data_IF_070747607023
#
_entry.id   IF_070747607023
#
_cell.length_a   1.000
_cell.length_b   1.000
_cell.length_c   1.000
_cell.angle_alpha   90.00
_cell.angle_beta   90.00
_cell.angle_gamma   90.00
#
_symmetry.space_group_name_H-M   'P 1'
#
loop_
_entity.id
_entity.type
_entity.pdbx_description
1 polymer ?
#
# COMPACT_ATOMS: atom_id res chain seq x y z
N UNK A 1 -66.98 -47.07 49.85
CA UNK A 1 -68.13 -46.92 48.59
C UNK A 1 -67.58 -46.53 47.59
N UNK A 2 -66.90 -47.38 46.71
CA UNK A 2 -66.29 -47.19 45.17
C UNK A 2 -64.62 -46.62 45.39
N UNK A 3 -64.01 -47.90 44.90
CA UNK A 3 -62.77 -48.14 44.32
C UNK A 3 -62.72 -47.28 43.08
N UNK A 4 -61.97 -46.61 42.77
CA UNK A 4 -61.33 -46.92 41.37
C UNK A 4 -60.07 -46.61 41.32
N UNK A 5 -59.47 -47.65 40.60
CA UNK A 5 -58.06 -48.07 39.71
C UNK A 5 -57.52 -47.27 38.85
N UNK A 6 -56.67 -46.24 38.73
CA UNK A 6 -56.16 -46.05 37.38
C UNK A 6 -55.10 -46.38 37.20
N UNK A 7 -54.70 -46.98 35.66
CA UNK A 7 -53.87 -47.83 35.28
C UNK A 7 -52.82 -46.47 35.01
N UNK A 8 -51.14 -47.48 35.20
CA UNK A 8 -50.00 -46.17 35.11
C UNK A 8 -49.61 -46.85 33.41
N UNK A 9 -49.95 -46.06 33.04
CA UNK A 9 -49.53 -46.01 31.23
C UNK A 9 -47.92 -45.52 31.73
N UNK A 10 -47.07 -46.15 30.49
CA UNK A 10 -46.09 -46.35 30.97
C UNK A 10 -45.38 -45.59 29.58
N UNK A 11 -45.30 -44.22 29.70
CA UNK A 11 -44.93 -43.76 28.30
C UNK A 11 -43.37 -43.88 28.24
N UNK A 12 -43.10 -44.81 27.24
CA UNK A 12 -41.57 -44.37 26.57
C UNK A 12 -41.10 -43.53 26.38
N UNK A 13 -40.33 -42.57 27.12
CA UNK A 13 -39.96 -41.33 25.98
C UNK A 13 -38.86 -41.87 25.41
N UNK A 14 -38.99 -42.19 23.94
CA UNK A 14 -37.58 -42.47 22.70
C UNK A 14 -37.20 -41.10 22.92
N UNK A 15 -35.94 -40.76 23.21
CA UNK A 15 -34.78 -39.92 23.46
C UNK A 15 -34.41 -40.44 21.93
N UNK A 16 -34.76 -39.83 20.87
CA UNK A 16 -33.93 -39.58 19.43
C UNK A 16 -32.95 -38.80 20.07
N UNK A 17 -31.56 -39.11 20.27
CA UNK A 17 -30.11 -38.41 20.03
C UNK A 17 -30.14 -38.42 18.67
N UNK A 18 -30.69 -37.22 18.19
CA UNK A 18 -30.18 -36.62 16.85
C UNK A 18 -28.75 -36.31 17.03
N UNK A 19 -27.71 -37.52 16.59
CA UNK A 19 -26.71 -36.99 16.14
C UNK A 19 -26.41 -36.00 15.34
N UNK A 20 -26.23 -34.48 15.31
CA UNK A 20 -26.20 -34.19 14.62
C UNK A 20 -25.04 -33.98 14.27
N UNK A 21 -24.67 -34.44 12.93
CA UNK A 21 -23.38 -34.00 12.23
C UNK A 21 -22.69 -33.08 12.35
N UNK A 22 -22.10 -32.64 13.01
CA UNK A 22 -21.24 -31.22 13.20
C UNK A 22 -20.23 -31.73 12.13
N UNK A 23 -20.86 -31.10 10.97
CA UNK A 23 -19.97 -31.24 9.35
C UNK A 23 -18.74 -30.21 10.03
N UNK A 24 -17.89 -30.80 10.58
CA UNK A 24 -16.60 -30.15 11.05
C UNK A 24 -15.92 -29.91 9.19
N UNK A 25 -15.58 -28.05 9.33
CA UNK A 25 -15.41 -27.57 8.20
C UNK A 25 -13.62 -27.70 8.17
N UNK A 26 -13.32 -29.02 8.22
CA UNK A 26 -11.77 -29.32 8.11
C UNK A 26 -11.69 -29.66 6.67
N UNK A 27 -12.36 -29.36 5.58
CA UNK A 27 -11.99 -29.72 4.91
C UNK A 27 -10.88 -28.74 3.93
N UNK A 28 -10.53 -27.35 3.94
CA UNK A 28 -9.82 -26.44 4.13
C UNK A 28 -8.10 -27.21 4.85
N UNK A 29 -8.13 -27.29 5.87
CA UNK A 29 -6.86 -27.51 6.41
C UNK A 29 -6.63 -29.05 5.55
N UNK A 30 -7.25 -29.96 5.34
CA UNK A 30 -6.76 -31.23 4.93
C UNK A 30 -6.39 -31.53 3.19
N UNK A 31 -7.05 -30.69 2.53
CA UNK A 31 -6.42 -29.91 1.35
C UNK A 31 -5.43 -29.02 0.55
N UNK A 32 -5.37 -28.05 1.90
CA UNK A 32 -3.62 -27.62 2.26
C UNK A 32 -2.54 -28.49 2.66
N UNK A 33 -3.06 -29.70 3.25
CA UNK A 33 -1.87 -30.96 3.71
C UNK A 33 -1.61 -31.47 2.39
N UNK A 34 -2.81 -31.63 1.17
CA UNK A 34 -2.21 -32.11 0.12
C UNK A 34 -1.46 -31.40 -1.04
N UNK A 35 -1.45 -30.41 -0.97
CA UNK A 35 -1.00 -28.93 -2.02
C UNK A 35 -0.01 -28.52 -0.86
N UNK A 36 1.67 -28.52 -0.39
CA UNK A 36 2.05 -27.74 0.22
C UNK A 36 2.30 -26.33 -0.83
N UNK A 37 2.47 -26.27 -1.87
CA UNK A 37 2.46 -24.63 -2.31
C UNK A 37 1.38 -24.02 -2.07
N UNK A 38 0.02 -24.32 -1.88
CA UNK A 38 -1.17 -23.74 -1.80
C UNK A 38 -0.57 -23.04 -0.06
N UNK A 39 -0.68 -24.34 0.56
CA UNK A 39 -0.44 -24.18 2.22
C UNK A 39 0.51 -22.95 2.34
N UNK A 40 1.68 -23.14 2.08
CA UNK A 40 3.02 -22.12 2.12
C UNK A 40 2.19 -20.33 1.35
N UNK A 41 1.44 -20.82 0.46
CA UNK A 41 1.17 -19.87 -0.26
C UNK A 41 0.43 -18.72 0.60
N UNK A 42 -0.76 -19.84 1.23
CA UNK A 42 -2.04 -19.10 2.14
C UNK A 42 -1.13 -18.75 3.07
N UNK A 43 -0.18 -18.90 3.53
CA UNK A 43 0.43 -18.75 4.97
C UNK A 43 1.22 -17.21 4.78
N UNK A 44 2.06 -17.10 3.39
CA UNK A 44 2.61 -16.45 3.19
C UNK A 44 1.64 -14.89 3.34
N UNK A 45 0.69 -14.87 2.32
CA UNK A 45 -0.76 -13.90 2.21
C UNK A 45 -1.28 -13.19 3.76
N UNK A 46 -1.13 -14.39 4.70
CA UNK A 46 -1.48 -14.05 5.98
C UNK A 46 -0.45 -13.12 6.55
N UNK A 47 0.95 -13.83 6.74
CA UNK A 47 1.72 -12.93 7.18
C UNK A 47 2.28 -11.24 6.40
N UNK A 48 1.64 -11.26 5.17
CA UNK A 48 1.54 -10.04 4.26
C UNK A 48 0.77 -9.35 4.74
N UNK A 49 -0.63 -9.61 5.52
CA UNK A 49 -1.81 -8.73 6.37
C UNK A 49 -1.61 -8.59 7.68
N UNK A 50 -0.57 -9.11 8.08
CA UNK A 50 -0.20 -8.87 8.96
C UNK A 50 1.49 -7.51 9.36
N UNK A 51 1.61 -7.57 8.25
CA UNK A 51 2.95 -6.65 7.82
C UNK A 51 4.23 -7.23 8.68
N UNK A 52 4.11 -8.87 8.74
CA UNK A 52 5.27 -9.94 9.16
C UNK A 52 6.30 -10.07 7.85
N UNK A 53 7.00 -9.24 7.26
CA UNK A 53 6.96 -9.41 5.95
C UNK A 53 8.55 -10.75 6.28
N UNK A 54 9.30 -11.03 7.17
CA UNK A 54 9.95 -11.58 7.49
C UNK A 54 9.41 -13.43 6.85
N UNK A 55 8.37 -13.39 7.85
CA UNK A 55 7.54 -14.71 7.74
C UNK A 55 6.95 -14.83 6.71
N UNK A 56 6.28 -14.02 6.33
CA UNK A 56 5.40 -13.93 4.94
C UNK A 56 6.99 -14.33 3.66
N UNK A 57 8.17 -13.55 3.43
CA UNK A 57 8.98 -13.97 2.77
C UNK A 57 9.77 -15.40 2.80
N UNK A 58 9.74 -15.95 4.29
CA UNK A 58 10.12 -17.31 4.28
C UNK A 58 8.73 -18.12 3.54
N UNK A 59 7.89 -18.91 4.00
CA UNK A 59 6.52 -19.00 3.50
C UNK A 59 6.20 -19.02 2.12
N UNK A 60 6.42 -17.55 1.39
CA UNK A 60 6.46 -17.37 0.04
C UNK A 60 7.58 -18.30 -0.83
N UNK A 61 8.56 -18.12 0.00
CA UNK A 61 9.40 -18.75 -0.30
C UNK A 61 9.37 -20.16 -0.66
N UNK A 62 9.23 -21.17 0.68
CA UNK A 62 8.85 -22.58 0.76
C UNK A 62 7.77 -22.59 -0.83
N UNK A 63 7.12 -21.72 -0.68
CA UNK A 63 5.84 -22.31 -1.72
C UNK A 63 6.27 -21.72 -3.56
N UNK A 64 7.16 -21.03 -3.46
CA UNK A 64 7.77 -21.17 -4.92
C UNK A 64 8.59 -22.10 -5.21
N UNK A 65 9.19 -23.14 -4.40
CA UNK A 65 10.23 -24.00 -4.41
C UNK A 65 8.79 -25.08 -5.26
N UNK A 66 7.74 -25.02 -5.15
CA UNK A 66 6.74 -26.05 -5.64
C UNK A 66 6.25 -25.31 -6.62
N UNK A 67 5.69 -23.89 -7.13
CA UNK A 67 5.18 -23.35 -8.46
C UNK A 67 6.09 -21.57 -8.86
N UNK A 68 7.38 -21.91 -8.61
CA UNK A 68 8.54 -21.26 -9.12
C UNK A 68 8.33 -20.23 -10.58
N UNK A 69 6.98 -20.28 -11.31
CA UNK A 69 6.32 -19.70 -12.55
C UNK A 69 5.14 -19.05 -12.12
N UNK A 70 4.47 -19.25 -11.05
CA UNK A 70 3.39 -18.51 -10.73
C UNK A 70 3.09 -16.97 -10.60
N UNK A 71 2.64 -15.97 -11.39
CA UNK A 71 3.07 -14.81 -11.59
C UNK A 71 2.11 -14.09 -9.64
N UNK A 72 1.26 -14.77 -9.75
CA UNK A 72 0.85 -13.98 -8.00
C UNK A 72 1.64 -14.28 -7.01
N UNK A 73 2.43 -15.50 -6.84
CA UNK A 73 3.35 -15.67 -5.52
C UNK A 73 4.44 -14.69 -5.75
N UNK A 74 4.87 -14.59 -7.39
CA UNK A 74 5.95 -13.90 -7.27
C UNK A 74 5.87 -12.34 -7.12
N UNK A 75 5.12 -12.36 -7.67
CA UNK A 75 4.28 -10.66 -7.22
C UNK A 75 4.27 -10.27 -5.58
N UNK A 76 4.03 -11.78 -5.10
CA UNK A 76 3.89 -11.04 -3.63
C UNK A 76 5.36 -11.46 -3.13
N UNK A 77 5.82 -12.23 -3.60
CA UNK A 77 7.35 -12.22 -3.01
C UNK A 77 8.30 -11.00 -3.26
N UNK A 78 7.50 -10.63 -4.22
CA UNK A 78 8.25 -9.03 -4.47
C UNK A 78 7.68 -7.77 -3.56
N UNK A 79 6.34 -7.79 -3.43
CA UNK A 79 5.91 -7.17 -2.22
C UNK A 79 6.06 -6.80 -0.44
N UNK A 80 6.48 -8.53 -0.56
CA UNK A 80 7.37 -8.79 0.99
C UNK A 80 8.59 -7.85 0.51
N UNK A 81 9.34 -8.29 -0.10
CA UNK A 81 10.73 -7.46 -0.46
C UNK A 81 10.75 -5.99 -0.31
N UNK A 82 9.60 -5.18 -1.13
CA UNK A 82 9.25 -3.71 -0.68
C UNK A 82 8.71 -3.49 0.61
N UNK A 83 8.30 -4.22 1.81
CA UNK A 83 7.76 -4.09 2.80
C UNK A 83 9.08 -4.44 3.45
N UNK A 84 10.20 -4.78 3.05
CA UNK A 84 11.66 -5.09 3.70
C UNK A 84 12.38 -3.69 3.50
N UNK A 85 12.12 -2.88 2.74
CA UNK A 85 12.68 -2.23 1.75
C UNK A 85 14.15 -2.02 1.13
N UNK A 86 13.64 -3.21 0.51
CA UNK A 86 14.81 -4.34 -0.39
C UNK A 86 14.19 -3.80 -2.03
N UNK A 87 13.86 -2.73 -2.81
CA UNK A 87 13.94 -2.44 -3.68
C UNK A 87 14.44 -2.98 -4.73
N UNK A 88 15.70 -3.98 -4.43
CA UNK A 88 16.80 -4.71 -5.46
C UNK A 88 15.87 -5.91 -5.52
N UNK A 89 15.64 -6.39 -5.00
CA UNK A 89 15.34 -8.18 -4.52
C UNK A 89 13.43 -8.24 -5.00
N UNK A 90 12.76 -6.88 -4.86
CA UNK A 90 11.56 -6.90 -5.50
C UNK A 90 11.78 -6.47 -6.83
N UNK A 91 12.57 -6.00 -7.44
CA UNK A 91 12.71 -5.82 -8.89
C UNK A 91 12.85 -6.97 -9.82
N UNK A 92 13.41 -7.85 -8.55
CA UNK A 92 13.71 -9.62 -9.35
C UNK A 92 12.38 -10.11 -9.36
N UNK A 93 11.53 -9.81 -8.39
CA UNK A 93 10.39 -10.98 -8.47
C UNK A 93 9.59 -10.26 -9.10
N UNK A 94 9.14 -8.67 -9.27
CA UNK A 94 8.15 -8.33 -9.98
C UNK A 94 8.34 -8.33 -11.78
N UNK A 95 9.78 -8.85 -11.99
CA UNK A 95 10.14 -8.67 -13.25
C UNK A 95 9.78 -9.94 -14.00
N UNK A 96 10.18 -11.02 -12.90
CA UNK A 96 9.60 -12.57 -13.02
C UNK A 96 8.03 -12.65 -13.35
N UNK A 97 7.29 -11.99 -12.03
CA UNK A 97 6.06 -12.19 -12.26
C UNK A 97 5.37 -11.14 -13.34
N UNK A 98 6.19 -9.94 -13.85
CA UNK A 98 5.96 -10.02 -15.73
C UNK A 98 5.84 -10.50 -16.85
N UNK A 99 7.17 -11.76 -16.40
CA UNK A 99 7.57 -12.44 -16.99
C UNK A 99 6.70 -13.24 -17.13
N UNK A 100 6.20 -14.16 -16.92
CA UNK A 100 4.67 -15.02 -17.00
C UNK A 100 3.21 -14.46 -17.12
N UNK A 101 3.37 -13.34 -16.64
CA UNK A 101 1.67 -12.30 -16.79
C UNK A 101 2.12 -11.29 -17.68
N UNK A 102 2.26 -10.84 -18.89
CA UNK A 102 2.68 -9.69 -19.59
C UNK A 102 1.74 -8.63 -19.15
N UNK A 103 0.34 -8.96 -18.88
CA UNK A 103 -0.61 -7.91 -18.55
C UNK A 103 -0.54 -7.46 -17.36
N UNK A 104 0.12 -8.16 -16.38
CA UNK A 104 0.02 -8.20 -14.91
C UNK A 104 0.57 -6.10 -14.32
N UNK A 105 -0.43 -5.39 -15.02
CA UNK A 105 -0.86 -3.66 -14.31
C UNK A 105 -0.25 -3.06 -12.94
N UNK A 106 -0.79 -4.07 -12.36
CA UNK A 106 -0.28 -4.06 -10.48
C UNK A 106 0.66 -4.44 -10.35
N UNK A 107 1.58 -5.58 -10.70
CA UNK A 107 2.88 -5.59 -10.57
C UNK A 107 3.42 -4.33 -11.56
N UNK A 108 3.45 -3.93 -12.61
CA UNK A 108 3.97 -2.93 -13.40
C UNK A 108 4.08 -1.64 -12.36
N UNK A 109 3.06 -1.44 -11.58
CA UNK A 109 2.89 0.04 -11.21
C UNK A 109 3.79 -0.14 -9.66
N UNK A 110 4.53 -1.23 -9.12
CA UNK A 110 4.87 -1.63 -8.57
C UNK A 110 6.29 -1.74 -8.63
N UNK A 111 6.26 -2.47 -9.23
CA UNK A 111 7.94 -2.32 -10.38
C UNK A 111 8.29 -0.90 -10.46
N UNK A 112 7.27 0.62 -11.08
CA UNK A 112 7.73 1.34 -11.24
C UNK A 112 8.00 1.94 -9.79
N UNK A 113 7.49 1.84 -8.59
CA UNK A 113 7.48 2.25 -7.54
C UNK A 113 8.98 1.62 -7.04
N UNK A 114 9.31 0.43 -7.02
CA UNK A 114 10.72 0.15 -6.61
C UNK A 114 11.83 0.77 -7.39
N UNK A 115 11.31 1.37 -8.55
CA UNK A 115 12.45 2.16 -9.81
C UNK A 115 12.34 3.42 -9.26
N UNK A 116 11.46 3.96 -8.47
CA UNK A 116 11.51 5.70 -7.88
C UNK A 116 12.50 5.19 -6.66
N UNK A 117 12.54 4.47 -5.61
CA UNK A 117 13.19 3.91 -4.48
C UNK A 117 14.41 3.75 -4.94
N UNK A 118 14.62 3.42 -6.05
CA UNK A 118 15.87 3.03 -6.31
C UNK A 118 16.81 4.11 -7.33
N UNK A 119 15.59 5.63 -7.31
CA UNK A 119 15.81 6.38 -8.40
C UNK A 119 16.44 6.26 -9.67
N UNK A 120 15.41 5.31 -10.25
CA UNK A 120 16.53 4.64 -11.45
C UNK A 120 14.98 5.00 -12.84
N UNK A 121 14.75 6.54 -12.54
CA UNK A 121 13.71 7.54 -13.22
C UNK A 121 13.05 6.95 -14.44
N UNK A 122 14.16 6.72 -15.49
CA UNK A 122 13.75 6.57 -16.86
C UNK A 122 12.82 5.05 -16.45
N UNK A 123 13.51 4.06 -16.21
CA UNK A 123 12.33 2.94 -15.62
C UNK A 123 11.42 2.74 -15.30
N UNK A 124 11.11 3.77 -14.38
CA UNK A 124 9.62 3.96 -13.49
C UNK A 124 8.65 4.48 -14.52
N UNK A 125 9.40 5.69 -15.31
CA UNK A 125 8.41 6.31 -16.41
C UNK A 125 8.07 5.16 -17.48
N UNK A 126 8.72 4.52 -17.82
CA UNK A 126 8.17 2.81 -18.99
C UNK A 126 7.04 2.40 -18.28
N UNK A 127 7.15 1.96 -16.98
CA UNK A 127 6.29 0.87 -16.63
C UNK A 127 5.35 1.69 -16.21
N UNK A 128 5.66 3.09 -15.46
CA UNK A 128 3.88 3.97 -15.38
C UNK A 128 3.30 4.49 -16.80
N UNK A 129 3.79 4.60 -17.87
CA UNK A 129 3.25 4.67 -19.01
C UNK A 129 2.60 3.45 -19.49
N UNK A 130 3.08 2.40 -19.19
CA UNK A 130 2.18 1.11 -19.76
C UNK A 130 0.93 1.06 -19.08
N UNK A 131 1.18 1.42 -17.53
CA UNK A 131 -0.06 0.98 -16.82
C UNK A 131 -1.23 2.17 -16.91
N UNK A 132 -1.12 3.24 -16.81
CA UNK A 132 -1.41 4.69 -16.87
C UNK A 132 -2.44 4.29 -18.45
N UNK A 133 -1.82 3.59 -19.80
CA UNK A 133 -2.53 3.46 -20.85
C UNK A 133 -3.77 1.99 -20.61
N UNK A 134 -3.15 1.08 -19.47
CA UNK A 134 -4.39 0.03 -19.26
C UNK A 134 -5.84 0.36 -18.91
N UNK A 135 -6.45 0.63 -19.17
CA UNK A 135 -8.66 0.84 -19.81
C UNK A 135 -8.79 -0.09 -18.39
N UNK A 136 -8.54 -0.89 -18.05
CA UNK A 136 -8.99 -2.09 -17.38
C UNK A 136 -7.98 -2.08 -15.59
N UNK A 137 -6.74 -1.30 -15.48
CA UNK A 137 -6.65 -0.93 -14.20
C UNK A 137 -7.16 0.19 -13.43
N UNK A 138 -8.01 -0.41 -12.48
CA UNK A 138 -8.62 0.69 -11.19
C UNK A 138 -7.83 1.94 -10.82
N UNK A 139 -6.50 1.40 -10.84
CA UNK A 139 -5.55 2.64 -9.99
C UNK A 139 -4.38 3.42 -10.92
N UNK A 140 -5.16 3.76 -12.57
CA UNK A 140 -4.36 4.33 -13.17
C UNK A 140 -4.43 5.56 -12.74
N UNK A 141 -5.14 6.57 -12.26
CA UNK A 141 -4.92 7.70 -11.30
C UNK A 141 -3.56 7.76 -10.91
N UNK A 142 -3.22 6.54 -9.66
CA UNK A 142 -2.05 6.49 -8.92
C UNK A 142 -0.97 6.08 -9.64
N UNK A 143 -1.31 5.52 -10.52
CA UNK A 143 -0.07 5.42 -11.84
C UNK A 143 0.90 6.53 -12.34
N UNK A 144 -0.22 7.43 -12.32
CA UNK A 144 -0.13 8.71 -13.54
C UNK A 144 0.24 10.15 -12.59
N UNK A 145 -0.36 9.86 -11.21
CA UNK A 145 0.84 10.44 -10.10
C UNK A 145 2.08 10.04 -10.24
N UNK A 146 2.10 8.94 -10.12
CA UNK A 146 3.61 8.18 -9.89
C UNK A 146 4.75 8.53 -11.33
N UNK A 147 4.09 8.69 -12.32
CA UNK A 147 4.87 8.88 -13.33
C UNK A 147 5.27 10.29 -13.41
N UNK A 148 4.41 11.11 -13.26
CA UNK A 148 4.56 12.75 -12.59
C UNK A 148 5.76 12.96 -12.16
N UNK A 149 5.70 12.25 -10.44
CA UNK A 149 6.60 12.05 -9.36
C UNK A 149 8.24 11.27 -9.99
N UNK A 150 8.02 10.67 -10.73
CA UNK A 150 9.19 10.07 -11.55
C UNK A 150 9.54 11.16 -12.55
N UNK A 151 8.72 12.22 -13.24
CA UNK A 151 9.28 13.17 -13.99
C UNK A 151 10.00 14.16 -13.06
N UNK A 152 9.10 14.19 -11.84
CA UNK A 152 9.72 15.29 -10.90
C UNK A 152 11.25 14.81 -10.68
N UNK A 153 11.77 13.09 -10.09
CA UNK A 153 12.95 12.70 -9.97
C UNK A 153 13.75 13.08 -10.85
N UNK A 154 13.60 12.52 -11.85
CA UNK A 154 14.47 13.29 -12.94
C UNK A 154 14.78 15.00 -13.27
N UNK A 155 13.85 15.57 -13.50
CA UNK A 155 14.04 16.82 -13.16
C UNK A 155 12.96 17.28 -14.42
N UNK A 156 12.52 16.29 -14.97
CA UNK A 156 11.57 17.22 -16.37
C UNK A 156 9.99 17.78 -15.57
N UNK A 157 10.29 19.36 -15.11
CA UNK A 157 9.85 19.08 -14.09
C UNK A 157 8.19 20.22 -15.28
N UNK A 158 8.22 20.04 -15.97
CA UNK A 158 7.13 20.32 -17.05
C UNK A 158 6.37 19.12 -17.28
N UNK A 159 6.99 17.88 -17.47
CA UNK A 159 6.21 16.97 -17.91
C UNK A 159 5.42 16.50 -16.88
N UNK A 160 6.32 16.69 -15.39
CA UNK A 160 5.37 16.58 -14.46
C UNK A 160 4.27 16.68 -13.82
N UNK A 161 4.17 18.55 -14.44
CA UNK A 161 3.20 19.31 -13.96
C UNK A 161 1.86 19.16 -15.28
N UNK A 162 2.48 18.48 -16.48
CA UNK A 162 1.45 18.18 -17.19
C UNK A 162 0.50 16.71 -17.20
N UNK A 163 1.56 15.53 -16.64
CA UNK A 163 1.13 14.64 -16.14
C UNK A 163 -0.23 14.74 -14.93
N UNK A 164 0.41 15.72 -13.66
CA UNK A 164 -0.57 15.81 -12.75
C UNK A 164 -1.71 16.60 -13.08
N UNK A 165 -1.72 17.63 -14.08
CA UNK A 165 -2.95 18.28 -14.64
C UNK A 165 -3.61 17.90 -14.83
N UNK A 166 -3.66 16.34 -15.56
CA UNK A 166 -4.49 15.45 -16.06
C UNK A 166 -5.52 14.75 -15.02
N UNK A 167 -4.51 14.58 -13.63
CA UNK A 167 -5.41 14.05 -12.48
C UNK A 167 -6.38 14.87 -11.77
N UNK A 168 -5.86 16.08 -11.53
CA UNK A 168 -6.57 17.33 -11.25
C UNK A 168 -7.79 17.40 -11.90
N UNK A 169 -7.89 17.68 -13.01
CA UNK A 169 -9.67 17.76 -13.45
C UNK A 169 -9.94 16.31 -13.60
N UNK A 170 -9.59 15.43 -13.16
CA UNK A 170 -10.63 14.18 -12.80
C UNK A 170 -10.65 14.10 -11.29
N UNK A 171 -9.79 14.69 -10.75
CA UNK A 171 -10.03 14.21 -9.16
C UNK A 171 -9.66 15.62 -8.27
N UNK A 172 -10.35 16.35 -8.30
CA UNK A 172 -9.65 17.92 -7.99
C UNK A 172 -9.47 17.77 -6.03
N UNK A 173 -10.25 16.97 -5.48
CA UNK A 173 -9.99 16.64 -3.92
C UNK A 173 -9.02 15.70 -3.69
N UNK A 174 -8.29 14.91 -4.57
CA UNK A 174 -7.49 14.44 -4.27
C UNK A 174 -6.36 14.83 -3.38
N UNK A 175 -5.42 14.85 -2.24
CA UNK A 175 -4.73 15.87 -1.59
C UNK A 175 -3.12 15.12 -2.21
N UNK A 176 -3.18 13.62 -2.52
CA UNK A 176 -1.88 13.40 -3.11
C UNK A 176 -1.40 14.16 -4.62
N UNK A 177 -2.77 14.31 -5.05
CA UNK A 177 -1.91 15.13 -6.16
C UNK A 177 -1.34 16.90 -6.07
N UNK A 178 -2.05 17.33 -4.84
CA UNK A 178 -2.06 19.05 -4.40
C UNK A 178 -0.85 18.29 -4.01
N UNK A 179 0.05 17.64 -3.08
CA UNK A 179 0.94 17.57 -2.53
C UNK A 179 1.78 17.33 -4.00
N UNK A 180 1.70 16.74 -4.62
CA UNK A 180 2.78 16.45 -5.57
C UNK A 180 3.02 17.39 -6.64
N UNK A 181 1.63 18.20 -6.94
CA UNK A 181 1.83 19.78 -7.54
C UNK A 181 2.37 20.57 -6.63
N UNK A 182 2.48 20.44 -5.27
CA UNK A 182 3.41 21.54 -4.80
C UNK A 182 4.49 21.33 -4.71
N UNK A 183 5.03 19.82 -4.72
CA UNK A 183 6.38 19.20 -5.00
C UNK A 183 7.04 19.66 -6.30
N UNK A 184 6.25 19.74 -7.31
CA UNK A 184 6.92 20.25 -8.71
C UNK A 184 7.43 22.00 -8.58
N UNK A 185 6.57 22.50 -7.87
CA UNK A 185 6.55 23.84 -7.79
C UNK A 185 7.73 24.11 -6.53
N UNK A 186 7.97 23.55 -6.16
CA UNK A 186 8.89 23.41 -5.16
C UNK A 186 10.37 23.12 -5.91
N UNK A 187 10.15 22.25 -6.36
CA UNK A 187 11.75 21.85 -7.39
C UNK A 187 11.73 23.16 -8.48
N UNK A 188 10.52 23.82 -8.68
CA UNK A 188 11.16 24.60 -9.70
C UNK A 188 11.19 26.08 -8.96
N UNK A 189 12.01 25.87 -7.50
CA UNK A 189 11.96 27.16 -6.63
C UNK A 189 10.68 28.32 -6.29
N UNK A 190 9.60 27.91 -6.75
CA UNK A 190 8.40 28.35 -7.21
C UNK A 190 7.60 28.25 -5.55
N UNK A 191 8.10 28.73 -4.23
CA UNK A 191 8.34 28.31 -3.10
C UNK A 191 7.01 28.91 -2.86
N UNK A 192 6.54 29.93 -3.10
CA UNK A 192 5.16 30.43 -3.06
C UNK A 192 3.57 29.67 -3.49
N UNK A 193 4.10 29.03 -4.10
CA UNK A 193 3.16 28.12 -5.48
C UNK A 193 2.99 26.78 -4.64
N UNK A 194 4.48 26.33 -4.48
CA UNK A 194 3.90 25.49 -3.52
C UNK A 194 3.25 25.22 -2.26
N UNK A 195 3.27 26.26 -1.38
CA UNK A 195 3.13 26.75 -0.17
C UNK A 195 1.30 26.48 -0.26
N UNK A 196 1.28 26.97 -1.20
CA UNK A 196 -0.49 27.44 -1.92
C UNK A 196 -0.51 25.64 -1.95
N UNK A 197 -0.05 24.69 -2.55
CA UNK A 197 -0.88 23.29 -3.16
C UNK A 197 -0.80 22.77 -1.65
N UNK A 198 0.63 23.02 -1.02
CA UNK A 198 0.81 21.87 0.34
C UNK A 198 -0.82 22.28 1.12
N UNK A 199 -1.06 23.33 1.10
CA UNK A 199 -2.19 23.98 2.09
C UNK A 199 -3.45 23.49 1.60
N UNK A 200 -3.45 23.71 0.09
CA UNK A 200 -4.84 22.62 -0.51
C UNK A 200 -4.97 21.01 0.18
N UNK A 201 -3.85 20.73 -0.20
CA UNK A 201 -3.59 19.38 0.55
C UNK A 201 -4.02 19.13 1.78
N UNK A 202 -3.71 19.71 2.80
CA UNK A 202 -4.05 19.56 4.26
C UNK A 202 -5.24 20.13 4.38
N UNK A 203 -6.07 21.11 3.48
CA UNK A 203 -7.59 21.39 3.76
C UNK A 203 -8.29 20.47 3.22
N UNK A 204 -8.18 19.60 1.98
CA UNK A 204 -8.79 18.30 1.90
C UNK A 204 -8.53 17.12 2.90
N UNK A 205 -7.35 17.46 3.19
CA UNK A 205 -7.03 16.22 4.66
C UNK A 205 -6.23 16.72 5.83
N UNK A 206 -6.92 16.78 6.62
CA UNK A 206 -6.17 17.64 7.98
C UNK A 206 -5.21 16.58 8.14
N UNK A 207 -5.01 15.35 8.01
CA UNK A 207 -3.91 14.55 9.18
C UNK A 207 -3.27 14.17 8.13
N UNK A 208 -3.07 14.86 7.02
CA UNK A 208 -2.24 14.79 5.90
C UNK A 208 -0.72 15.04 6.34
N UNK A 209 0.66 14.31 6.76
CA UNK A 209 1.13 14.16 7.58
C UNK A 209 2.26 14.53 6.57
N UNK A 210 2.87 14.05 5.66
CA UNK A 210 3.67 14.49 4.17
C UNK A 210 3.35 16.12 3.88
N UNK A 211 2.18 17.02 3.95
CA UNK A 211 1.61 17.73 2.99
C UNK A 211 2.48 19.25 4.19
N UNK A 212 2.58 18.85 5.47
CA UNK A 212 2.69 19.26 6.78
C UNK A 212 4.51 19.62 6.47
N UNK A 213 4.88 18.48 6.50
CA UNK A 213 6.54 18.07 6.20
C UNK A 213 7.17 19.18 5.19
N UNK A 214 6.39 19.19 3.97
CA UNK A 214 6.70 19.34 2.98
C UNK A 214 6.49 21.28 2.63
N UNK A 215 5.39 21.56 3.23
CA UNK A 215 4.85 22.69 4.20
C UNK A 215 5.88 23.44 5.03
N UNK A 216 6.51 22.42 6.01
CA UNK A 216 7.62 23.08 7.12
C UNK A 216 8.65 23.47 6.19
N UNK A 217 9.28 22.41 5.23
CA UNK A 217 10.59 22.57 4.22
C UNK A 217 10.44 24.18 3.33
N UNK A 218 9.11 24.20 3.17
CA UNK A 218 8.83 25.84 2.11
C UNK A 218 9.16 26.76 2.91
N UNK A 219 8.46 26.74 4.21
CA UNK A 219 8.49 28.06 5.62
C UNK A 219 10.13 28.07 5.43
N UNK A 220 10.72 27.00 5.57
CA UNK A 220 12.25 27.64 6.06
C UNK A 220 12.86 28.14 4.76
N UNK A 221 12.39 27.45 3.61
CA UNK A 221 12.97 28.31 2.36
C UNK A 221 13.12 29.62 2.44
N UNK A 222 11.76 30.01 3.01
CA UNK A 222 11.75 31.74 2.93
C UNK A 222 11.60 32.54 4.21
N UNK A 223 12.47 31.45 5.24
CA UNK A 223 12.66 31.76 6.44
C UNK A 223 11.82 32.11 7.31
N UNK A 224 10.57 31.71 6.88
CA UNK A 224 9.31 31.76 8.16
C UNK A 224 9.33 31.13 9.17
N UNK A 225 10.06 31.16 10.04
CA UNK A 225 11.01 29.67 11.17
C UNK A 225 9.57 29.10 11.68
N UNK A 226 8.87 30.52 12.39
CA UNK A 226 7.53 29.90 13.18
C UNK A 226 6.78 29.19 12.45
N UNK A 227 6.34 29.28 11.66
CA UNK A 227 5.39 28.87 10.60
C UNK A 227 6.04 27.17 9.92
N UNK A 228 7.09 27.30 10.00
CA UNK A 228 7.55 25.88 9.84
C UNK A 228 7.92 25.29 10.95
N UNK A 229 8.34 25.65 12.31
CA UNK A 229 7.89 24.95 13.28
C UNK A 229 6.52 24.41 13.85
N UNK A 230 5.39 25.22 13.70
CA UNK A 230 4.39 25.01 13.74
C UNK A 230 3.86 23.66 12.10
N UNK A 231 4.41 23.77 11.38
CA UNK A 231 4.10 22.74 10.28
C UNK A 231 5.13 21.51 10.78
N UNK A 232 6.24 21.48 11.41
CA UNK A 232 6.75 20.42 11.67
C UNK A 232 6.54 19.40 13.14
N UNK A 233 5.60 20.35 13.86
CA UNK A 233 5.18 19.50 15.17
C UNK A 233 3.48 18.97 15.20
N UNK A 234 2.77 19.79 13.57
CA UNK A 234 1.67 18.92 13.06
C UNK A 234 2.28 17.20 12.66
N UNK A 235 3.16 17.38 11.95
CA UNK A 235 4.12 16.24 11.73
C UNK A 235 4.13 15.30 12.74
N UNK A 236 4.89 15.43 13.56
CA UNK A 236 4.83 14.84 14.95
C UNK A 236 3.49 14.45 15.66
N UNK A 237 2.31 15.50 15.68
CA UNK A 237 0.76 15.11 16.45
C UNK A 237 0.28 14.06 15.53
N UNK A 238 0.46 13.68 14.75
CA UNK A 238 0.43 12.85 13.20
C UNK A 238 1.11 11.51 13.19
N UNK A 239 1.43 11.52 12.98
CA UNK A 239 3.17 10.22 13.10
C UNK A 239 4.48 10.62 13.55
N UNK A 240 4.46 10.53 14.81
CA UNK A 240 5.54 10.92 15.54
C UNK A 240 7.06 10.00 15.43
N UNK A 241 6.23 8.27 15.21
CA UNK A 241 7.43 7.57 15.01
C UNK A 241 7.56 6.87 13.14
N UNK A 242 7.33 8.26 12.69
CA UNK A 242 7.60 7.72 11.08
C UNK A 242 8.78 8.51 10.47
N UNK A 243 9.33 7.92 9.35
CA UNK A 243 10.49 8.44 9.01
C UNK A 243 10.41 10.05 8.69
N UNK A 244 8.87 11.12 8.52
CA UNK A 244 8.91 12.14 8.40
C UNK A 244 8.89 12.86 9.72
N UNK A 245 8.36 12.05 10.70
CA UNK A 245 8.44 12.57 12.08
C UNK A 245 9.97 12.63 12.95
N UNK A 246 10.55 11.88 12.67
CA UNK A 246 12.29 11.81 12.77
C UNK A 246 12.80 12.36 12.22
N UNK A 247 12.25 13.05 10.94
CA UNK A 247 13.41 14.38 10.27
C UNK A 247 12.71 15.67 10.61
N UNK A 248 11.27 15.35 11.35
CA UNK A 248 10.76 16.96 11.75
C UNK A 248 11.49 17.07 13.19
N UNK A 249 11.52 16.12 14.18
CA UNK A 249 12.41 15.98 15.22
C UNK A 249 13.49 17.18 14.58
N UNK A 250 14.24 16.39 13.75
CA UNK A 250 15.72 17.14 13.18
C UNK A 250 15.65 19.20 13.08
N UNK A 251 14.39 19.03 12.47
CA UNK A 251 14.26 20.33 12.00
C UNK A 251 13.92 21.55 13.17
N UNK A 252 13.02 20.69 14.18
CA UNK A 252 12.83 21.54 15.42
C UNK A 252 14.01 21.69 16.27
N UNK A 253 14.51 21.11 15.91
CA UNK A 253 16.17 21.06 16.92
C UNK A 253 16.62 22.01 16.47
N UNK A 254 17.05 22.26 14.98
CA UNK A 254 17.53 23.46 14.44
C UNK A 254 16.98 24.78 14.72
N UNK A 255 15.54 24.73 15.24
CA UNK A 255 14.72 26.01 15.05
C UNK A 255 14.50 26.84 16.60
N UNK A 256 15.40 26.00 17.81
CA UNK A 256 15.50 26.37 18.22
C UNK A 256 16.15 28.12 18.65
#
# INVERSE_FOLDING_TARGET
MKIRRFHASLLLLLLIVSAGCVSRRDSGVQETNKNPAAYHYQMGLSYMGERNYTSALFELTEAEKYDPENPELLYNLGMAYVGKKRADLAEQKLLAAIKFKPNYSKARNDLGVAYIQLKRWDKAIEQFKIVKDDLFYDNSENATINLGLSYLGKGEYQKAMDELRTVVEINPRNPIIRLSIGRVWFAMEKTELAITEYEKAIKIYKDHGAAYYYLGLAQLKLNNKDEARKAFKEVLRIFPESDLGHLSVGYLEQLK
#
